data_IF_564100881217
#
_entry.id   IF_564100881217
#
_cell.length_a   1.000
_cell.length_b   1.000
_cell.length_c   1.000
_cell.angle_alpha   90.00
_cell.angle_beta   90.00
_cell.angle_gamma   90.00
#
_symmetry.space_group_name_H-M   'P 1'
#
loop_
_entity.id
_entity.type
_entity.pdbx_description
1 polymer ?
#
# COMPACT_ATOMS: atom_id res chain seq x y z
N UNK A 1 -17.90 26.86 -11.42
CA UNK A 1 -18.86 25.39 -11.42
C UNK A 1 -18.93 24.93 -9.78
N UNK A 2 -19.76 24.92 -9.20
CA UNK A 2 -19.68 24.24 -8.45
C UNK A 2 -19.28 22.62 -8.00
N UNK A 3 -18.38 22.77 -7.84
CA UNK A 3 -17.94 20.94 -7.09
C UNK A 3 -19.60 21.00 -6.69
N UNK A 4 -20.07 19.86 -7.09
CA UNK A 4 -21.30 19.07 -6.41
C UNK A 4 -20.04 18.13 -6.08
N UNK A 5 -19.55 18.36 -4.36
CA UNK A 5 -18.96 17.20 -3.83
C UNK A 5 -19.86 16.32 -3.37
N UNK A 6 -19.69 14.70 -3.46
CA UNK A 6 -20.06 13.70 -3.83
C UNK A 6 -20.53 13.85 -2.21
N UNK A 7 -22.13 13.32 -1.83
CA UNK A 7 -22.45 13.29 -0.86
C UNK A 7 -21.77 12.47 0.70
N UNK A 8 -20.99 11.78 0.19
CA UNK A 8 -20.01 11.48 1.19
C UNK A 8 -18.80 12.37 1.98
N UNK A 9 -18.64 13.46 0.84
CA UNK A 9 -17.93 14.30 1.07
C UNK A 9 -18.12 15.72 2.27
N UNK A 10 -19.92 15.49 2.42
CA UNK A 10 -20.70 16.37 3.24
C UNK A 10 -20.57 15.67 4.88
N UNK A 11 -20.57 14.26 4.63
CA UNK A 11 -21.26 13.45 6.12
C UNK A 11 -20.00 12.61 6.62
N UNK A 12 -19.21 13.40 6.86
CA UNK A 12 -18.32 12.26 7.63
C UNK A 12 -18.59 11.46 8.94
N UNK A 13 -19.80 11.52 9.07
CA UNK A 13 -20.43 10.07 9.58
C UNK A 13 -20.78 8.94 9.04
N UNK A 14 -21.05 9.07 7.05
CA UNK A 14 -21.46 8.23 6.37
C UNK A 14 -20.04 7.57 5.80
N UNK A 15 -19.16 8.35 5.60
CA UNK A 15 -17.89 8.29 5.08
C UNK A 15 -17.41 7.17 6.41
N UNK A 16 -17.30 7.40 7.41
CA UNK A 16 -17.07 6.88 8.45
C UNK A 16 -17.43 5.01 8.59
N UNK A 17 -18.20 5.13 8.80
CA UNK A 17 -19.07 4.81 8.50
C UNK A 17 -19.09 3.10 7.68
N UNK A 18 -19.06 3.73 6.49
CA UNK A 18 -18.40 3.17 5.07
C UNK A 18 -17.03 2.38 4.89
N UNK A 19 -15.81 3.04 5.39
CA UNK A 19 -14.94 2.78 5.69
C UNK A 19 -14.89 1.65 6.75
N UNK A 20 -15.37 1.80 7.91
CA UNK A 20 -15.52 1.04 9.03
C UNK A 20 -16.20 -0.73 8.56
N UNK A 21 -17.28 -0.40 7.61
CA UNK A 21 -17.77 -1.50 7.23
C UNK A 21 -16.77 -2.23 6.28
N UNK A 22 -16.90 -1.31 5.20
CA UNK A 22 -15.17 -2.39 4.44
C UNK A 22 -14.53 -2.76 5.20
N UNK A 23 -14.13 -2.28 6.03
CA UNK A 23 -12.46 -2.80 6.55
C UNK A 23 -13.59 -4.19 7.74
N UNK A 24 -14.17 -4.10 8.25
CA UNK A 24 -15.06 -5.21 8.99
C UNK A 24 -15.33 -6.39 7.53
N UNK A 25 -15.65 -6.09 6.35
CA UNK A 25 -16.43 -7.26 5.79
C UNK A 25 -14.86 -7.93 5.06
N UNK A 26 -13.46 -7.11 4.95
CA UNK A 26 -12.49 -7.28 4.22
C UNK A 26 -11.66 -8.12 5.37
N UNK A 27 -11.71 -7.95 6.79
CA UNK A 27 -11.08 -8.88 7.56
C UNK A 27 -12.27 -10.17 7.84
N UNK A 28 -13.45 -10.15 7.82
CA UNK A 28 -14.25 -11.33 8.05
C UNK A 28 -14.14 -12.44 6.83
N UNK A 29 -13.94 -11.79 5.59
CA UNK A 29 -12.92 -12.33 4.60
C UNK A 29 -11.62 -13.22 4.72
N UNK A 30 -11.03 -12.57 5.71
CA UNK A 30 -9.53 -13.37 6.08
C UNK A 30 -8.66 -12.62 5.30
N UNK A 31 -8.79 -11.43 4.92
CA UNK A 31 -7.77 -10.69 4.20
C UNK A 31 -6.71 -9.85 4.80
N UNK A 32 -7.71 -9.32 5.98
CA UNK A 32 -7.02 -8.55 6.61
C UNK A 32 -6.94 -9.49 7.93
N UNK A 33 -6.14 -9.05 8.95
CA UNK A 33 -5.59 -9.60 10.37
C UNK A 33 -6.61 -8.52 11.56
N UNK A 34 -7.23 -8.74 12.75
CA UNK A 34 -7.75 -7.92 13.41
C UNK A 34 -9.15 -8.29 13.93
N UNK A 35 -9.53 -7.94 15.26
CA UNK A 35 -10.96 -7.63 15.56
C UNK A 35 -11.73 -7.40 14.56
N UNK A 36 -13.02 -8.70 14.26
CA UNK A 36 -14.03 -8.39 13.54
C UNK A 36 -15.13 -8.59 14.60
N UNK A 37 -15.93 -7.65 14.14
CA UNK A 37 -17.52 -7.66 14.56
C UNK A 37 -18.53 -8.75 13.78
N UNK A 38 -18.68 -9.93 15.26
CA UNK A 38 -19.40 -11.07 14.97
C UNK A 38 -20.47 -10.69 15.15
N UNK A 39 -21.12 -9.59 15.86
CA UNK A 39 -22.55 -9.38 15.70
C UNK A 39 -23.37 -9.40 14.92
N UNK A 40 -22.85 -9.37 13.83
CA UNK A 40 -23.54 -8.92 12.29
C UNK A 40 -23.11 -9.45 11.33
N UNK A 41 -23.62 -10.83 10.78
CA UNK A 41 -23.53 -11.80 9.89
C UNK A 41 -23.01 -10.90 8.73
N UNK A 42 -21.92 -11.70 7.93
CA UNK A 42 -21.58 -11.18 6.43
C UNK A 42 -22.72 -11.00 5.37
N UNK A 43 -23.21 -11.59 5.03
CA UNK A 43 -24.31 -11.30 4.57
C UNK A 43 -25.33 -9.95 4.89
N UNK A 44 -25.23 -9.61 5.81
CA UNK A 44 -26.31 -8.55 6.69
C UNK A 44 -24.92 -6.97 6.27
N UNK A 45 -23.82 -7.42 6.45
CA UNK A 45 -22.80 -6.37 6.00
C UNK A 45 -23.05 -5.92 4.93
N UNK A 46 -23.06 -7.12 3.70
CA UNK A 46 -22.90 -6.73 2.23
C UNK A 46 -24.08 -5.99 2.08
N UNK A 47 -25.27 -6.32 2.80
CA UNK A 47 -26.71 -6.02 2.48
C UNK A 47 -26.70 -4.61 3.10
N UNK A 48 -26.19 -3.88 3.57
CA UNK A 48 -25.61 -2.78 4.24
C UNK A 48 -25.26 -2.05 3.71
N UNK A 49 -23.94 -2.08 2.85
CA UNK A 49 -23.05 -1.87 2.00
C UNK A 49 -23.98 -1.77 0.73
N UNK A 50 -24.14 -2.40 0.17
CA UNK A 50 -25.22 -2.21 -1.03
C UNK A 50 -26.33 -1.58 -0.57
N UNK A 51 -27.14 -1.11 0.04
CA UNK A 51 -28.05 -0.47 0.36
C UNK A 51 -27.61 1.16 0.35
N UNK A 52 -26.25 1.15 1.38
CA UNK A 52 -25.97 2.70 1.22
C UNK A 52 -25.45 2.88 0.15
N UNK A 53 -24.93 2.15 -0.29
CA UNK A 53 -24.73 2.69 -2.08
C UNK A 53 -25.47 2.72 -2.81
N UNK A 54 -26.45 2.31 -3.07
CA UNK A 54 -27.32 2.52 -3.80
C UNK A 54 -28.64 3.52 -3.34
N UNK A 55 -28.39 4.02 -2.06
CA UNK A 55 -29.19 5.17 -1.74
C UNK A 55 -28.12 6.36 -2.27
N UNK A 56 -27.17 6.49 -2.09
CA UNK A 56 -25.90 7.49 -2.30
C UNK A 56 -26.47 7.73 -4.23
N UNK A 57 -26.72 6.37 -4.87
CA UNK A 57 -27.06 6.52 -6.52
C UNK A 57 -28.36 7.04 -6.18
N UNK A 58 -28.83 7.07 -5.85
CA UNK A 58 -30.60 7.11 -6.05
C UNK A 58 -30.66 8.64 -5.74
N UNK A 59 -29.66 8.86 -4.81
CA UNK A 59 -29.75 10.86 -4.63
C UNK A 59 -29.26 11.76 -5.73
N UNK A 60 -27.58 10.52 -6.10
CA UNK A 60 -27.06 11.71 -7.11
C UNK A 60 -27.81 11.46 -8.43
N UNK A 61 -28.00 10.75 -9.07
CA UNK A 61 -29.25 10.62 -10.25
C UNK A 61 -30.92 11.13 -10.00
N UNK A 62 -31.15 11.22 -9.10
CA UNK A 62 -32.41 12.51 -8.32
C UNK A 62 -33.64 11.70 -8.80
N UNK A 63 -33.43 10.04 -8.94
CA UNK A 63 -34.28 8.98 -9.50
C UNK A 63 -34.48 8.24 -8.43
N UNK A 64 -35.99 8.27 -8.62
CA UNK A 64 -36.82 7.28 -7.42
C UNK A 64 -37.84 6.57 -8.14
N UNK A 65 -36.67 5.41 -8.44
CA UNK A 65 -37.45 3.66 -8.63
C UNK A 65 -38.27 3.20 -7.68
N UNK A 66 -39.54 2.32 -7.92
CA UNK A 66 -39.88 1.60 -7.11
C UNK A 66 -38.92 0.41 -7.30
N UNK A 67 -38.75 -0.87 -6.64
CA UNK A 67 -38.66 -1.90 -7.05
C UNK A 67 -39.53 -3.34 -8.30
N UNK A 68 -39.92 -2.58 -8.57
CA UNK A 68 -40.57 -3.73 -9.98
C UNK A 68 -39.38 -3.70 -11.12
N UNK A 69 -39.71 -4.84 -11.69
CA UNK A 69 -38.53 -5.14 -12.51
C UNK A 69 -38.97 -4.25 -13.68
N UNK A 70 -40.05 -3.67 -14.09
CA UNK A 70 -39.93 -2.48 -14.98
C UNK A 70 -39.09 -1.04 -14.81
N UNK A 71 -39.41 -1.27 -13.59
CA UNK A 71 -38.34 -0.05 -12.83
C UNK A 71 -36.66 -0.35 -13.33
N UNK A 72 -36.38 -1.68 -12.85
CA UNK A 72 -34.85 -1.99 -12.67
C UNK A 72 -34.72 -2.38 -14.40
N UNK A 73 -35.49 -2.69 -15.52
CA UNK A 73 -34.90 -1.90 -17.21
C UNK A 73 -35.18 -0.72 -17.24
N UNK A 74 -35.75 0.02 -16.49
CA UNK A 74 -35.60 1.23 -16.92
C UNK A 74 -33.58 2.22 -16.41
N UNK A 75 -33.61 1.98 -15.07
CA UNK A 75 -32.38 2.05 -14.99
C UNK A 75 -31.32 1.47 -15.43
N UNK A 76 -31.53 0.54 -15.88
CA UNK A 76 -30.63 -0.34 -16.50
C UNK A 76 -30.46 0.57 -17.90
N UNK A 77 -31.24 1.41 -18.88
CA UNK A 77 -30.93 2.01 -19.98
C UNK A 77 -30.82 3.52 -20.04
N UNK A 78 -31.20 4.34 -18.32
CA UNK A 78 -30.62 5.95 -18.25
C UNK A 78 -29.92 6.12 -17.62
N UNK A 79 -28.92 6.93 -18.59
CA UNK A 79 -27.47 7.06 -18.70
C UNK A 79 -27.07 7.84 -17.39
N UNK A 80 -28.27 8.82 -16.65
CA UNK A 80 -27.82 9.50 -15.39
C UNK A 80 -27.61 8.43 -13.92
N UNK A 81 -28.51 7.23 -14.37
CA UNK A 81 -28.62 6.27 -13.37
C UNK A 81 -26.83 5.70 -13.85
N UNK A 82 -26.67 5.38 -14.64
CA UNK A 82 -25.17 4.86 -15.23
C UNK A 82 -24.01 5.31 -14.64
N UNK A 83 -24.07 6.74 -14.66
CA UNK A 83 -23.11 7.61 -14.42
C UNK A 83 -23.32 8.06 -13.04
N UNK A 84 -24.42 8.07 -12.49
CA UNK A 84 -24.33 8.18 -10.97
C UNK A 84 -23.95 6.77 -10.14
N UNK A 85 -23.93 5.99 -10.87
CA UNK A 85 -23.72 4.45 -10.39
C UNK A 85 -21.96 3.98 -10.34
N UNK A 86 -21.62 4.78 -11.21
CA UNK A 86 -19.73 4.59 -11.54
C UNK A 86 -19.27 5.55 -10.61
N UNK A 87 -19.42 6.80 -10.70
CA UNK A 87 -19.83 7.90 -9.81
C UNK A 87 -19.24 7.56 -8.24
N UNK A 88 -20.42 6.96 -7.75
CA UNK A 88 -20.13 6.39 -6.51
C UNK A 88 -19.67 5.20 -6.06
N UNK A 89 -18.92 4.50 -6.85
CA UNK A 89 -17.85 3.47 -7.50
C UNK A 89 -16.65 3.89 -7.26
N UNK A 90 -16.53 5.34 -7.90
CA UNK A 90 -15.45 5.33 -8.02
C UNK A 90 -14.68 6.45 -6.82
N UNK A 91 -16.06 7.33 -6.09
CA UNK A 91 -15.41 7.94 -4.89
C UNK A 91 -15.78 7.13 -3.68
N UNK A 92 -16.29 5.68 -3.82
CA UNK A 92 -15.58 5.07 -2.47
C UNK A 92 -14.30 4.12 -2.83
N UNK A 93 -13.91 4.05 -4.19
CA UNK A 93 -12.70 3.41 -4.17
C UNK A 93 -11.48 4.65 -3.81
N UNK A 94 -11.71 5.74 -4.07
CA UNK A 94 -10.48 7.10 -3.16
C UNK A 94 -10.45 7.10 -2.12
N UNK A 95 -12.12 6.69 -1.48
CA UNK A 95 -12.10 6.94 -0.17
C UNK A 95 -11.17 5.68 0.61
N UNK A 96 -11.65 4.23 0.17
CA UNK A 96 -11.18 3.49 0.96
C UNK A 96 -9.62 2.79 0.82
N UNK A 97 -8.87 3.28 -0.90
CA UNK A 97 -8.15 2.76 -1.44
C UNK A 97 -6.42 3.21 -0.49
N UNK A 98 -6.25 4.43 -0.47
CA UNK A 98 -5.21 4.89 0.14
C UNK A 98 -5.08 4.51 2.32
N UNK A 99 -6.35 4.45 2.36
CA UNK A 99 -6.54 3.65 3.90
C UNK A 99 -6.29 2.42 4.17
N UNK A 100 -5.95 1.39 3.25
CA UNK A 100 -5.85 -0.18 2.61
C UNK A 100 -3.93 0.35 2.96
N UNK A 101 -3.99 1.01 2.01
CA UNK A 101 -2.27 1.11 1.47
C UNK A 101 -1.45 1.86 2.41
N UNK A 102 -2.09 2.80 3.26
CA UNK A 102 -1.36 3.06 4.63
C UNK A 102 -1.19 2.44 5.60
N UNK A 103 -2.07 1.01 5.92
CA UNK A 103 -1.96 -0.23 7.31
C UNK A 103 -0.83 -0.18 6.82
N UNK A 104 -1.07 -0.81 5.73
CA UNK A 104 0.27 -2.42 5.31
C UNK A 104 1.16 -1.38 4.57
N UNK A 105 1.61 -0.63 4.64
CA UNK A 105 2.86 0.23 3.86
C UNK A 105 3.65 1.25 4.78
N UNK A 106 2.97 2.11 5.73
CA UNK A 106 2.97 3.07 6.49
C UNK A 106 4.34 3.47 7.29
N UNK A 107 4.94 1.80 7.40
CA UNK A 107 5.86 1.97 8.29
C UNK A 107 7.16 2.81 7.75
N UNK A 108 7.28 2.20 6.11
CA UNK A 108 8.16 2.80 5.31
C UNK A 108 8.00 3.40 4.21
N UNK A 109 6.98 3.57 4.06
CA UNK A 109 6.17 4.85 2.83
C UNK A 109 5.47 6.02 3.13
N UNK A 110 5.63 7.17 2.44
CA UNK A 110 5.27 8.31 2.71
C UNK A 110 4.68 8.25 1.35
N UNK A 111 3.44 8.43 1.90
CA UNK A 111 2.34 9.02 1.05
C UNK A 111 1.94 10.41 0.93
N UNK A 112 1.47 10.77 -0.57
CA UNK A 112 1.03 12.14 -1.35
C UNK A 112 -0.25 12.04 -2.04
N UNK A 113 -1.00 12.81 -1.67
CA UNK A 113 -2.30 13.00 -2.25
C UNK A 113 -2.37 14.42 -3.60
N UNK A 114 -2.46 14.35 -4.77
CA UNK A 114 -2.45 15.58 -5.52
C UNK A 114 -3.65 15.61 -6.41
N UNK A 115 -3.92 16.60 -7.25
CA UNK A 115 -4.75 16.71 -8.06
C UNK A 115 -4.08 16.54 -9.45
N UNK A 116 -4.66 16.13 -10.75
CA UNK A 116 -3.86 15.74 -12.09
C UNK A 116 -3.43 17.23 -12.51
N UNK A 117 -2.18 16.65 -12.55
CA UNK A 117 -1.23 17.33 -13.42
C UNK A 117 -0.66 18.44 -12.23
N UNK A 118 -0.46 18.11 -10.44
CA UNK A 118 -0.27 18.06 -9.94
C UNK A 118 1.54 17.87 -9.83
N UNK A 119 2.53 18.81 -9.75
CA UNK A 119 4.06 17.81 -9.60
C UNK A 119 4.32 17.10 -8.25
N UNK A 120 4.57 16.23 -8.01
CA UNK A 120 5.08 15.75 -6.85
C UNK A 120 6.85 15.61 -6.74
N UNK A 121 7.14 16.66 -5.51
CA UNK A 121 8.16 16.67 -5.71
C UNK A 121 8.51 16.67 -4.24
N UNK A 122 9.71 15.25 -3.74
CA UNK A 122 10.04 15.45 -2.82
C UNK A 122 11.49 15.81 -2.32
N UNK A 123 11.54 16.31 -1.19
CA UNK A 123 13.04 17.16 -1.03
C UNK A 123 13.77 15.87 -0.47
N UNK A 124 15.03 15.73 -0.67
CA UNK A 124 15.88 15.00 0.24
C UNK A 124 17.26 15.77 0.65
N UNK A 125 17.14 15.89 2.00
CA UNK A 125 18.10 16.26 2.90
C UNK A 125 18.96 15.87 2.86
N UNK A 126 20.43 16.15 2.99
CA UNK A 126 21.31 15.49 2.75
C UNK A 126 21.45 14.82 4.90
N UNK A 127 21.77 13.76 5.58
CA UNK A 127 21.70 13.36 6.05
C UNK A 127 23.01 13.61 7.21
N UNK A 128 24.11 14.02 6.36
CA UNK A 128 25.60 14.46 6.94
C UNK A 128 25.12 15.07 8.03
N UNK A 129 26.28 15.11 9.08
CA UNK A 129 26.48 16.66 9.88
C UNK A 129 27.78 17.40 9.44
N UNK A 130 27.57 18.34 10.14
CA UNK A 130 28.91 19.37 9.57
C UNK A 130 30.10 19.00 10.40
N UNK A 131 31.00 18.67 9.98
CA UNK A 131 32.41 18.13 10.87
C UNK A 131 32.68 18.78 11.49
N UNK A 132 32.82 19.07 12.83
CA UNK A 132 33.16 20.24 13.92
C UNK A 132 35.01 19.91 13.78
N UNK A 133 36.06 20.82 13.50
CA UNK A 133 36.81 20.71 13.58
C UNK A 133 37.73 21.72 15.13
N UNK A 134 38.90 20.56 14.99
CA UNK A 134 39.60 21.07 16.18
C UNK A 134 40.53 22.24 16.15
N UNK A 135 40.47 23.59 16.14
CA UNK A 135 41.14 24.22 15.93
C UNK A 135 41.82 25.04 17.10
N UNK A 136 43.17 25.62 17.75
CA UNK A 136 43.92 26.24 18.29
C UNK A 136 43.64 27.83 18.47
N UNK A 137 43.87 27.98 19.48
CA UNK A 137 42.94 29.48 19.75
C UNK A 137 43.27 30.71 18.82
N UNK A 138 44.29 30.27 17.79
CA UNK A 138 45.07 31.11 17.09
C UNK A 138 45.33 30.81 15.62
N UNK A 139 44.69 29.98 15.42
CA UNK A 139 44.47 29.12 13.96
C UNK A 139 42.97 29.38 13.27
N UNK A 140 42.94 30.00 12.10
CA UNK A 140 42.19 29.70 11.33
C UNK A 140 42.04 28.72 10.46
N UNK A 141 41.64 27.67 10.73
CA UNK A 141 41.83 25.99 10.02
C UNK A 141 40.41 25.58 9.54
N UNK A 142 39.19 26.13 9.36
CA UNK A 142 37.98 25.88 9.45
C UNK A 142 37.58 25.97 7.71
N UNK A 143 37.16 24.64 7.03
CA UNK A 143 36.58 25.09 5.95
C UNK A 143 34.98 24.87 5.96
N UNK A 144 34.61 25.83 5.06
CA UNK A 144 33.41 26.08 5.10
C UNK A 144 32.57 24.71 4.47
N UNK A 145 31.63 24.43 5.07
CA UNK A 145 30.92 23.29 4.41
C UNK A 145 29.50 23.79 3.99
N UNK A 146 28.66 23.58 3.14
CA UNK A 146 27.25 23.77 2.50
C UNK A 146 26.40 22.75 2.64
N UNK A 147 25.11 23.05 3.16
CA UNK A 147 24.29 22.25 3.29
C UNK A 147 23.59 21.84 1.74
N UNK A 148 23.61 20.81 1.09
CA UNK A 148 23.06 20.82 -0.26
C UNK A 148 21.18 19.78 -0.22
N UNK A 149 20.30 20.59 -0.10
CA UNK A 149 19.04 20.16 -0.19
C UNK A 149 18.32 20.07 -1.59
N UNK A 150 18.57 18.66 -2.10
CA UNK A 150 18.15 17.84 -3.58
C UNK A 150 16.42 17.78 -3.52
N UNK A 151 15.84 18.36 -4.69
CA UNK A 151 14.30 17.88 -5.08
C UNK A 151 14.55 16.69 -6.00
N UNK A 152 13.45 15.44 -6.41
CA UNK A 152 13.42 14.50 -6.69
C UNK A 152 12.20 14.54 -7.34
N UNK A 153 11.25 14.40 -8.13
CA UNK A 153 10.17 14.55 -8.70
C UNK A 153 9.67 13.28 -9.16
N UNK A 154 8.53 12.40 -8.37
CA UNK A 154 7.92 11.05 -9.06
C UNK A 154 6.79 11.81 -10.30
N UNK A 155 7.03 11.02 -11.33
CA UNK A 155 5.78 11.40 -12.30
C UNK A 155 4.94 9.89 -12.09
N UNK A 156 3.67 10.41 -11.55
CA UNK A 156 2.43 8.93 -11.89
C UNK A 156 2.26 8.22 -13.06
N UNK A 157 1.64 7.35 -13.28
CA UNK A 157 1.35 6.01 -14.49
C UNK A 157 0.01 6.10 -13.89
N UNK A 158 -0.30 5.96 -15.07
CA UNK A 158 -2.52 5.10 -14.78
C UNK A 158 -2.14 3.71 -15.03
N UNK A 159 -2.94 3.50 -14.16
CA UNK A 159 -3.40 1.85 -13.53
C UNK A 159 -5.07 1.32 -14.15
N UNK A 160 -5.07 0.76 -14.72
CA UNK A 160 -6.28 0.41 -14.98
C UNK A 160 -6.81 -1.07 -14.44
N UNK A 161 -7.97 -1.46 -14.46
CA UNK A 161 -8.62 -2.72 -13.98
C UNK A 161 -9.56 -2.13 -14.95
N UNK A 162 -9.71 -3.17 -16.06
CA UNK A 162 -11.15 -3.87 -17.05
C UNK A 162 -11.72 -4.81 -16.75
N UNK A 163 -12.85 -4.91 -16.33
CA UNK A 163 -13.99 -5.55 -15.71
C UNK A 163 -15.07 -5.68 -16.99
N UNK A 164 -15.39 -6.74 -17.33
CA UNK A 164 -16.71 -7.25 -18.07
C UNK A 164 -17.88 -7.85 -17.00
N UNK A 165 -18.80 -7.14 -17.17
CA UNK A 165 -19.52 -7.23 -16.39
C UNK A 165 -21.28 -7.64 -16.67
N UNK A 166 -22.14 -8.06 -16.23
CA UNK A 166 -23.49 -8.31 -16.64
C UNK A 166 -24.73 -7.28 -15.92
N UNK A 167 -24.75 -6.06 -16.16
CA UNK A 167 -25.75 -4.90 -16.11
C UNK A 167 -27.42 -5.52 -15.26
N UNK A 168 -27.81 -6.59 -16.12
CA UNK A 168 -28.71 -7.03 -16.05
C UNK A 168 -28.76 -7.81 -14.70
N UNK A 169 -27.55 -8.48 -14.24
CA UNK A 169 -27.17 -9.14 -13.37
C UNK A 169 -26.97 -8.39 -11.74
N UNK A 170 -26.71 -7.23 -12.19
CA UNK A 170 -25.93 -6.36 -10.93
C UNK A 170 -27.36 -5.77 -10.59
N UNK A 171 -28.65 -5.24 -11.62
CA UNK A 171 -29.79 -4.75 -11.32
C UNK A 171 -30.37 -5.49 -10.63
N UNK A 172 -30.59 -6.84 -11.15
CA UNK A 172 -31.43 -7.93 -10.58
C UNK A 172 -31.05 -7.92 -9.15
N UNK A 173 -30.06 -8.13 -8.52
CA UNK A 173 -29.27 -8.33 -6.88
C UNK A 173 -28.88 -9.03 -7.24
N UNK A 174 -28.53 -9.78 -8.38
CA UNK A 174 -27.77 -11.17 -7.99
C UNK A 174 -26.61 -11.14 -7.81
N UNK A 175 -25.97 -9.84 -8.47
CA UNK A 175 -24.58 -9.73 -8.31
C UNK A 175 -24.11 -8.42 -7.27
N UNK A 176 -23.59 -8.20 -6.21
CA UNK A 176 -23.36 -7.26 -5.66
C UNK A 176 -22.35 -6.50 -5.85
N UNK A 177 -23.03 -5.12 -5.61
CA UNK A 177 -22.28 -3.61 -5.56
C UNK A 177 -21.13 -3.43 -5.06
N UNK A 178 -20.88 -4.30 -4.12
CA UNK A 178 -20.22 -3.93 -2.40
C UNK A 178 -18.77 -5.33 -2.69
N UNK A 179 -19.62 -6.40 -3.06
CA UNK A 179 -18.44 -7.32 -3.57
C UNK A 179 -17.38 -6.73 -4.83
N UNK A 180 -18.34 -6.38 -5.88
CA UNK A 180 -17.48 -5.71 -6.94
C UNK A 180 -16.73 -4.52 -6.60
N UNK A 181 -16.93 -3.62 -6.13
CA UNK A 181 -15.91 -2.84 -5.51
C UNK A 181 -15.26 -3.26 -4.40
N UNK A 182 -15.58 -4.28 -3.42
CA UNK A 182 -14.63 -4.75 -2.36
C UNK A 182 -12.97 -5.44 -3.70
N UNK A 183 -13.81 -6.27 -4.49
CA UNK A 183 -12.54 -6.90 -5.47
C UNK A 183 -12.00 -5.95 -6.32
N UNK A 184 -12.51 -4.74 -6.57
CA UNK A 184 -11.47 -3.69 -7.59
C UNK A 184 -10.90 -3.28 -6.44
N UNK A 185 -11.02 -2.59 -5.35
CA UNK A 185 -10.21 -2.23 -4.41
C UNK A 185 -9.11 -2.92 -3.68
N UNK A 186 -9.22 -3.95 -3.77
CA UNK A 186 -8.31 -5.08 -3.37
C UNK A 186 -7.72 -5.55 -4.79
N UNK A 187 -7.91 -5.95 -5.58
CA UNK A 187 -6.78 -5.86 -6.50
C UNK A 187 -5.78 -4.62 -6.93
N UNK A 188 -6.67 -3.85 -6.43
CA UNK A 188 -5.89 -2.26 -6.80
C UNK A 188 -4.83 -2.08 -5.47
N UNK A 189 -4.90 -2.21 -4.76
CA UNK A 189 -4.56 -2.43 -3.53
C UNK A 189 -3.41 -3.42 -3.69
N UNK A 190 -3.62 -4.77 -3.96
CA UNK A 190 -2.61 -5.53 -4.27
C UNK A 190 -1.37 -5.47 -5.18
N UNK A 191 -1.87 -4.99 -6.62
CA UNK A 191 -0.89 -4.20 -7.18
C UNK A 191 -0.11 -3.30 -6.72
N UNK A 192 -0.42 -2.19 -5.93
CA UNK A 192 0.20 -1.10 -5.29
C UNK A 192 1.26 -1.76 -4.70
N UNK A 193 0.79 -2.45 -3.45
CA UNK A 193 1.84 -2.69 -2.44
C UNK A 193 2.54 -3.86 -2.56
N UNK A 194 2.55 -5.02 -4.07
CA UNK A 194 3.49 -5.50 -4.24
C UNK A 194 4.45 -4.66 -5.43
N UNK A 195 4.34 -3.61 -6.18
CA UNK A 195 4.66 -2.54 -6.40
C UNK A 195 5.68 -1.42 -5.65
N UNK A 196 5.18 -1.22 -4.65
CA UNK A 196 6.18 -0.34 -3.24
C UNK A 196 7.17 -1.77 -2.87
N UNK A 197 6.70 -3.04 -2.75
CA UNK A 197 7.46 -3.70 -2.24
C UNK A 197 8.54 -4.85 -2.85
N UNK A 198 8.54 -4.18 -4.50
CA UNK A 198 9.27 -4.46 -5.41
C UNK A 198 10.11 -3.22 -5.69
N UNK A 199 10.22 -2.21 -5.78
CA UNK A 199 10.63 -0.82 -5.61
C UNK A 199 11.44 -1.13 -4.54
N UNK A 200 10.75 -0.93 -3.22
CA UNK A 200 11.59 -1.39 -2.29
C UNK A 200 13.20 -2.18 -2.59
N UNK A 201 12.38 -3.19 -2.22
CA UNK A 201 13.59 -4.65 -2.95
C UNK A 201 14.69 -4.26 -3.68
N UNK A 202 14.00 -3.89 -5.03
CA UNK A 202 15.53 -3.40 -6.07
C UNK A 202 16.22 -2.42 -5.95
N UNK A 203 15.48 -1.48 -4.96
CA UNK A 203 16.36 -0.41 -4.24
C UNK A 203 17.32 -0.59 -4.18
N UNK A 204 17.37 -1.60 -2.84
CA UNK A 204 17.87 -2.44 -2.33
C UNK A 204 19.00 -3.47 -2.37
N UNK A 205 18.78 -3.68 -3.49
CA UNK A 205 19.99 -4.14 -4.33
C UNK A 205 20.79 -3.16 -4.74
N UNK A 206 20.66 -2.54 -5.31
CA UNK A 206 21.55 -1.19 -6.07
C UNK A 206 22.51 -0.93 -4.90
N UNK A 207 22.36 -0.69 -3.40
CA UNK A 207 22.99 -0.47 -2.17
C UNK A 207 24.10 -1.59 -2.38
N UNK A 208 23.94 -2.49 -2.81
CA UNK A 208 25.15 -3.80 -3.05
C UNK A 208 25.87 -3.25 -4.05
N UNK A 209 25.53 -2.76 -5.30
CA UNK A 209 25.87 -2.63 -6.51
C UNK A 209 26.29 -1.46 -6.70
N UNK A 210 26.82 -0.74 -5.72
CA UNK A 210 27.34 0.91 -5.58
C UNK A 210 28.09 0.83 -5.03
N UNK A 211 28.92 -0.16 -4.31
CA UNK A 211 30.34 -0.37 -3.77
C UNK A 211 30.21 0.24 -2.81
N UNK A 212 28.90 0.04 -1.56
CA UNK A 212 28.62 0.08 -0.55
C UNK A 212 28.76 -1.11 0.20
N UNK A 213 30.03 -1.52 0.21
CA UNK A 213 30.13 -3.07 0.26
C UNK A 213 30.29 -3.56 2.40
N UNK A 214 30.34 -2.07 2.90
CA UNK A 214 30.03 -1.90 4.30
C UNK A 214 28.46 -2.37 4.67
N UNK A 215 27.50 -2.28 3.86
CA UNK A 215 26.48 -2.05 4.17
C UNK A 215 25.52 -3.25 3.52
N UNK A 216 26.47 -4.25 3.13
CA UNK A 216 25.81 -5.59 2.72
C UNK A 216 26.38 -6.62 3.76
N UNK A 217 26.03 -7.83 4.01
CA UNK A 217 26.41 -9.05 5.02
C UNK A 217 26.34 -10.37 4.04
N UNK A 218 26.80 -11.03 3.94
CA UNK A 218 26.27 -12.63 3.38
C UNK A 218 26.43 -13.34 4.36
N UNK A 219 25.32 -14.20 4.68
CA UNK A 219 25.09 -15.04 5.95
C UNK A 219 24.75 -14.44 7.04
N UNK A 220 24.15 -15.18 8.21
CA UNK A 220 23.87 -14.70 9.62
C UNK A 220 24.96 -14.52 10.48
N UNK A 221 26.46 -14.12 10.59
CA UNK A 221 27.06 -14.24 11.37
C UNK A 221 26.68 -12.89 12.34
N UNK A 222 26.12 -13.35 13.65
CA UNK A 222 25.82 -12.69 14.91
C UNK A 222 27.14 -11.26 14.45
N UNK A 223 27.87 -11.10 15.21
CA UNK A 223 29.21 -10.16 14.91
C UNK A 223 28.97 -9.40 13.22
N UNK A 224 28.63 -9.81 12.25
CA UNK A 224 28.30 -9.00 10.74
C UNK A 224 27.20 -8.56 10.93
N UNK A 225 26.26 -9.24 11.92
CA UNK A 225 24.82 -8.47 11.96
C UNK A 225 24.49 -7.47 12.39
N UNK A 226 25.38 -7.76 13.92
CA UNK A 226 25.49 -6.76 14.75
C UNK A 226 25.61 -5.14 14.34
N UNK A 227 27.25 -5.67 13.38
CA UNK A 227 27.88 -4.12 13.32
C UNK A 227 27.30 -3.56 11.94
N UNK A 228 26.52 -4.17 11.42
CA UNK A 228 25.28 -3.63 9.98
C UNK A 228 24.38 -2.74 11.02
N UNK A 229 23.98 -3.23 11.85
CA UNK A 229 22.64 -2.58 12.74
C UNK A 229 22.93 -1.03 13.56
N UNK A 230 24.34 -1.71 13.96
CA UNK A 230 25.03 -0.60 14.34
C UNK A 230 25.26 0.92 13.69
N UNK A 231 26.21 0.74 12.45
CA UNK A 231 26.35 1.37 11.41
C UNK A 231 25.17 2.06 11.32
N UNK A 232 23.63 1.50 10.46
CA UNK A 232 23.01 2.24 10.15
C UNK A 232 22.27 2.76 11.28
N UNK A 233 22.40 2.43 12.24
CA UNK A 233 21.86 3.21 13.59
C UNK A 233 22.75 4.60 13.83
N UNK A 234 23.57 3.92 13.84
CA UNK A 234 24.95 5.16 14.07
C UNK A 234 24.90 6.48 13.09
N UNK A 235 24.77 6.27 11.61
CA UNK A 235 24.68 7.18 10.78
C UNK A 235 23.65 7.86 10.48
N UNK A 236 22.07 7.14 10.69
CA UNK A 236 21.30 7.94 10.19
C UNK A 236 20.64 8.02 11.91
N UNK A 237 21.21 7.67 12.65
CA UNK A 237 21.25 8.66 14.35
C UNK A 237 19.80 8.29 14.78
N UNK A 238 19.12 6.87 14.37
CA UNK A 238 17.87 7.15 14.67
C UNK A 238 18.03 5.31 15.02
N UNK A 239 16.96 4.34 15.17
CA UNK A 239 17.23 3.01 15.87
C UNK A 239 16.62 2.30 13.99
N UNK A 240 17.55 1.26 14.16
CA UNK A 240 17.36 0.21 13.02
C UNK A 240 16.01 -0.50 13.35
N UNK A 241 15.64 -1.30 12.15
CA UNK A 241 14.63 -2.21 12.22
C UNK A 241 15.22 -2.78 11.00
N UNK A 242 14.87 -4.43 11.27
CA UNK A 242 14.79 -5.68 10.28
C UNK A 242 13.91 -5.85 9.75
N UNK A 243 14.03 -5.66 8.18
CA UNK A 243 12.80 -6.10 7.67
C UNK A 243 13.12 -6.86 6.71
N UNK A 244 12.07 -8.23 6.55
CA UNK A 244 12.10 -9.76 5.48
C UNK A 244 11.23 -10.09 5.43
N UNK A 245 10.65 -11.24 4.47
CA UNK A 245 9.93 -11.77 4.28
C UNK A 245 10.06 -13.38 5.09
N UNK A 246 8.93 -13.29 6.08
CA UNK A 246 8.97 -14.95 6.63
C UNK A 246 9.55 -15.77 6.71
N UNK A 247 10.05 -16.23 5.46
CA UNK A 247 10.87 -17.49 5.00
C UNK A 247 12.45 -16.49 5.30
N UNK A 248 12.94 -15.12 4.95
CA UNK A 248 14.43 -14.86 5.43
C UNK A 248 14.58 -14.38 6.52
N UNK A 249 13.44 -14.23 7.28
CA UNK A 249 13.34 -14.00 8.71
C UNK A 249 13.41 -15.00 9.82
N UNK A 250 12.44 -15.89 9.12
CA UNK A 250 12.88 -17.42 9.99
C UNK A 250 14.01 -17.99 10.38
N UNK A 251 14.81 -17.69 9.63
CA UNK A 251 16.41 -18.21 9.28
C UNK A 251 17.28 -16.96 10.25
N UNK A 252 16.91 -16.04 10.49
CA UNK A 252 17.53 -14.84 11.35
C UNK A 252 17.46 -15.56 13.35
N UNK A 253 18.41 -16.69 13.12
CA UNK A 253 18.66 -17.35 14.60
C UNK A 253 19.76 -16.79 15.02
N UNK A 254 20.09 -16.62 16.58
CA UNK A 254 21.14 -16.64 17.23
C UNK A 254 22.32 -17.61 16.74
N UNK A 255 23.07 -17.82 16.64
CA UNK A 255 24.57 -19.03 16.03
C UNK A 255 24.52 -19.45 17.29
N UNK A 256 24.47 -18.69 18.48
CA UNK A 256 24.92 -19.63 19.97
C UNK A 256 23.80 -20.46 20.05
N UNK A 257 24.11 -21.82 20.45
CA UNK A 257 23.36 -22.88 21.06
C UNK A 257 22.18 -22.64 22.22
N UNK A 258 23.13 -21.65 23.21
CA UNK A 258 22.46 -21.48 24.39
C UNK A 258 21.51 -20.12 24.13
N UNK A 259 21.60 -19.58 23.30
CA UNK A 259 20.31 -18.35 22.86
C UNK A 259 19.66 -19.11 22.61
N UNK A 260 19.70 -20.02 21.29
CA UNK A 260 18.70 -21.21 21.14
C UNK A 260 17.68 -21.13 21.91
N UNK A 261 18.15 -21.84 22.79
CA UNK A 261 17.38 -22.65 23.63
C UNK A 261 16.21 -21.75 24.97
N UNK A 262 17.14 -20.27 24.50
CA UNK A 262 16.03 -19.31 25.40
C UNK A 262 14.91 -18.63 24.64
N UNK A 263 15.09 -19.25 23.48
CA UNK A 263 13.98 -17.87 22.31
C UNK A 263 12.88 -19.38 21.66
N UNK A 264 12.71 -20.87 22.39
CA UNK A 264 12.50 -21.37 22.02
C UNK A 264 10.86 -21.55 22.10
N UNK A 265 10.32 -20.56 23.26
CA UNK A 265 8.84 -20.94 23.21
C UNK A 265 8.00 -19.67 22.48
N UNK A 266 8.52 -18.51 21.78
CA UNK A 266 7.78 -17.24 21.22
C UNK A 266 8.04 -17.48 19.89
N UNK A 267 9.21 -18.62 19.62
CA UNK A 267 9.39 -18.83 18.20
C UNK A 267 8.89 -19.84 17.82
N UNK A 268 8.12 -20.75 18.57
CA UNK A 268 7.36 -22.01 17.96
C UNK A 268 5.85 -21.51 17.60
N UNK A 269 5.73 -20.69 18.35
CA UNK A 269 4.12 -20.01 18.42
C UNK A 269 4.08 -18.72 17.24
N UNK A 270 5.11 -17.83 17.20
CA UNK A 270 5.31 -16.80 15.78
C UNK A 270 5.81 -17.42 14.68
N UNK A 271 6.93 -17.73 14.49
CA UNK A 271 7.62 -18.65 13.68
C UNK A 271 9.03 -17.25 13.35
N UNK A 272 9.31 -17.06 14.10
CA UNK A 272 9.92 -15.93 14.22
C UNK A 272 10.59 -14.92 15.72
N UNK A 273 11.61 -14.73 15.59
CA UNK A 273 12.34 -13.54 16.55
C UNK A 273 11.53 -12.28 16.34
N UNK A 274 10.61 -11.60 17.19
CA UNK A 274 10.07 -10.29 17.76
C UNK A 274 11.14 -8.94 17.26
N UNK A 275 12.19 -9.74 18.26
CA UNK A 275 13.26 -8.76 18.54
C UNK A 275 14.62 -9.30 18.68
N UNK A 276 15.90 -8.78 18.11
CA UNK A 276 17.06 -9.31 18.05
C UNK A 276 17.86 -8.58 17.89
N UNK A 277 18.83 -8.88 19.07
CA UNK A 277 20.58 -7.82 19.67
C UNK A 277 19.86 -6.51 19.78
N UNK A 278 18.51 -6.25 20.37
CA UNK A 278 17.74 -5.18 20.72
C UNK A 278 16.62 -4.42 19.51
N UNK A 279 17.36 -4.94 18.51
CA UNK A 279 16.14 -4.43 17.45
C UNK A 279 15.22 -5.39 16.96
N UNK A 280 14.03 -4.37 16.73
CA UNK A 280 13.07 -4.78 16.26
C UNK A 280 12.54 -5.52 15.03
N UNK A 281 12.14 -6.90 14.83
CA UNK A 281 11.84 -7.49 13.59
C UNK A 281 10.78 -7.25 13.03
N UNK A 282 10.77 -7.09 11.83
CA UNK A 282 9.23 -6.99 10.75
C UNK A 282 9.29 -7.91 9.92
N UNK A 283 7.95 -8.72 9.87
CA UNK A 283 7.69 -9.30 8.36
C UNK A 283 6.76 -8.46 7.82
N UNK A 284 8.01 -8.79 6.16
CA UNK A 284 7.18 -8.22 5.16
C UNK A 284 5.97 -9.28 4.92
N UNK A 285 4.70 -9.04 4.40
CA UNK A 285 4.02 -9.56 3.94
C UNK A 285 4.72 -9.94 2.23
N UNK A 286 3.94 -11.22 2.31
CA UNK A 286 4.50 -11.75 0.60
C UNK A 286 3.28 -11.29 -0.22
N UNK A 287 3.79 -11.04 -1.25
CA UNK A 287 2.73 -11.21 -2.48
C UNK A 287 2.48 -12.04 -3.82
N UNK A 288 1.44 -12.40 -4.26
CA UNK A 288 1.19 -13.36 -5.22
C UNK A 288 1.55 -12.46 -6.61
N UNK A 289 2.55 -13.22 -7.62
CA UNK A 289 2.32 -12.26 -8.42
C UNK A 289 1.76 -13.35 -9.66
N UNK A 290 0.17 -12.36 -10.15
CA UNK A 290 -0.88 -13.13 -10.93
C UNK A 290 -0.52 -12.44 -12.30
N UNK A 291 0.56 -12.04 -12.54
CA UNK A 291 0.98 -11.81 -14.27
C UNK A 291 1.74 -12.80 -14.25
N UNK A 292 2.68 -13.95 -13.28
CA UNK A 292 3.55 -14.81 -13.84
C UNK A 292 2.88 -15.48 -14.53
N UNK A 293 3.42 -16.12 -15.75
CA UNK A 293 3.08 -17.59 -16.81
C UNK A 293 3.07 -18.92 -15.10
N UNK A 294 3.73 -19.17 -14.37
CA UNK A 294 4.55 -19.90 -13.39
C UNK A 294 2.87 -20.03 -12.33
N UNK A 295 2.42 -20.81 -12.02
CA UNK A 295 1.14 -21.01 -11.28
C UNK A 295 2.36 -20.52 -9.80
N UNK A 296 1.52 -19.94 -8.66
CA UNK A 296 1.89 -19.51 -7.51
C UNK A 296 3.67 -19.07 -7.19
N UNK A 297 3.99 -18.39 -7.89
CA UNK A 297 5.06 -17.29 -8.10
C UNK A 297 4.99 -16.54 -6.95
N UNK A 298 6.09 -16.27 -6.28
CA UNK A 298 5.98 -15.14 -5.24
C UNK A 298 6.83 -13.78 -5.75
N UNK A 299 6.57 -12.53 -5.60
CA UNK A 299 6.69 -11.15 -6.06
C UNK A 299 8.44 -10.96 -5.08
N UNK A 300 8.09 -10.80 -3.81
CA UNK A 300 9.63 -10.87 -3.33
C UNK A 300 10.57 -11.89 -2.74
N UNK A 301 12.27 -11.56 -2.83
CA UNK A 301 12.88 -12.45 -2.71
C UNK A 301 12.94 -12.96 -1.25
N UNK A 302 13.02 -14.49 -1.19
CA UNK A 302 13.00 -15.21 0.19
C UNK A 302 14.35 -15.29 0.83
N UNK A 303 15.16 -14.38 0.27
CA UNK A 303 16.69 -14.80 0.85
C UNK A 303 17.33 -13.36 1.70
N UNK A 304 16.62 -12.91 1.74
CA UNK A 304 16.96 -11.02 1.95
C UNK A 304 16.23 -10.60 2.91
N UNK A 305 17.04 -9.87 4.11
CA UNK A 305 17.09 -9.29 4.71
C UNK A 305 17.44 -7.58 5.08
N UNK A 306 16.35 -6.83 5.38
CA UNK A 306 16.47 -5.12 5.32
C UNK A 306 16.94 -4.91 6.07
N UNK A 307 17.85 -3.81 6.80
CA UNK A 307 17.95 -3.01 7.46
C UNK A 307 17.94 -1.46 7.66
N UNK A 308 16.93 -1.22 7.77
CA UNK A 308 16.48 0.74 7.99
C UNK A 308 16.44 1.04 9.09
N UNK A 309 15.96 2.52 8.83
CA UNK A 309 15.68 3.69 9.77
C UNK A 309 14.90 4.13 9.44
N UNK A 310 13.63 3.90 9.58
CA UNK A 310 11.95 4.21 9.40
C UNK A 310 11.69 5.51 9.62
N UNK A 311 12.39 6.10 11.08
CA UNK A 311 12.17 7.14 11.85
C UNK A 311 13.15 8.18 11.28
N UNK A 312 14.31 8.06 10.61
CA UNK A 312 14.96 8.80 9.79
C UNK A 312 14.53 9.42 8.66
N UNK A 313 13.60 8.83 7.82
CA UNK A 313 13.06 8.60 6.60
C UNK A 313 13.02 8.13 5.85
N UNK A 314 11.18 8.02 5.31
CA UNK A 314 10.44 6.65 4.52
C UNK A 314 11.44 6.61 3.24
N UNK A 315 11.48 5.66 2.91
CA UNK A 315 12.67 5.61 1.71
C UNK A 315 11.77 5.51 0.69
N UNK A 316 10.33 4.70 0.37
CA UNK A 316 9.39 5.00 -0.29
C UNK A 316 8.39 5.78 -0.23
N UNK A 317 8.42 6.66 -1.34
CA UNK A 317 7.52 7.61 -1.75
C UNK A 317 6.86 7.08 -2.61
N UNK A 318 5.61 7.47 -1.98
CA UNK A 318 4.21 7.48 -3.07
C UNK A 318 3.34 8.22 -3.30
N UNK A 319 3.22 9.01 -4.84
CA UNK A 319 2.40 9.36 -4.97
C UNK A 319 0.97 9.41 -5.57
N UNK A 320 -0.45 9.81 -5.35
CA UNK A 320 -1.50 9.23 -5.80
C UNK A 320 -2.00 10.44 -6.61
N UNK A 321 -2.14 10.46 -7.86
CA UNK A 321 -2.66 11.46 -8.43
C UNK A 321 -4.23 11.82 -8.89
N UNK A 322 -5.38 12.70 -9.01
CA UNK A 322 -6.12 12.99 -9.01
C UNK A 322 -7.25 11.94 -8.63
N UNK A 323 -8.86 11.99 -8.45
CA UNK A 323 -9.16 10.90 -8.75
C UNK A 323 -9.56 9.85 -9.23
N UNK A 324 -10.44 8.89 -9.05
CA UNK A 324 -10.53 7.78 -9.71
C UNK A 324 -11.66 8.01 -10.89
N UNK A 325 -11.16 7.16 -12.13
CA UNK A 325 -12.02 7.43 -13.01
C UNK A 325 -12.67 6.38 -14.11
N UNK A 326 -13.92 6.49 -13.93
CA UNK A 326 -14.19 4.73 -14.50
C UNK A 326 -15.09 5.11 -16.18
N UNK A 327 -14.73 4.06 -17.39
CA UNK A 327 -15.38 4.31 -18.12
C UNK A 327 -15.77 3.39 -18.86
N UNK A 328 -17.44 3.06 -18.85
CA UNK A 328 -18.18 1.77 -19.22
C UNK A 328 -18.44 2.28 -20.91
N UNK A 329 -18.47 1.23 -21.57
CA UNK A 329 -18.85 0.85 -23.06
C UNK A 329 -19.74 -0.35 -23.23
N UNK A 330 -20.97 -0.02 -23.82
CA UNK A 330 -21.64 -1.15 -23.54
C UNK A 330 -21.56 -1.64 -25.16
N UNK A 331 -21.48 -2.91 -24.59
CA UNK A 331 -21.50 -4.05 -26.12
C UNK A 331 -22.31 -4.28 -26.42
N UNK A 332 -22.77 -3.23 -27.43
CA UNK A 332 -23.98 -3.55 -28.26
C UNK A 332 -23.34 -4.53 -29.66
N UNK A 333 -22.57 -4.78 -30.20
CA UNK A 333 -22.25 -5.49 -31.13
C UNK A 333 -22.13 -6.66 -30.83
N UNK A 334 -22.25 -7.64 -29.51
CA UNK A 334 -22.49 -9.26 -28.98
C UNK A 334 -23.57 -9.35 -28.76
N UNK A 335 -24.61 -8.38 -28.68
CA UNK A 335 -25.74 -9.02 -28.03
C UNK A 335 -26.25 -9.70 -27.08
N UNK A 336 -25.14 -9.74 -25.73
CA UNK A 336 -24.75 -10.71 -25.27
C UNK A 336 -25.33 -9.73 -23.52
N UNK A 337 -25.87 -8.54 -23.70
CA UNK A 337 -25.89 -7.99 -22.31
C UNK A 337 -24.91 -7.73 -21.72
N UNK A 338 -23.68 -7.86 -22.09
CA UNK A 338 -22.07 -7.49 -21.18
C UNK A 338 -21.86 -6.24 -20.93
N UNK A 339 -21.11 -5.77 -20.32
CA UNK A 339 -20.86 -4.06 -20.01
C UNK A 339 -19.53 -4.46 -19.95
N UNK A 340 -18.70 -3.64 -20.31
CA UNK A 340 -17.35 -3.41 -19.72
C UNK A 340 -17.24 -2.40 -19.68
N UNK A 341 -16.53 -2.58 -17.89
CA UNK A 341 -16.07 -1.24 -16.84
C UNK A 341 -14.64 -1.17 -16.91
N UNK A 342 -14.00 -0.25 -17.40
CA UNK A 342 -12.17 0.32 -16.86
C UNK A 342 -12.36 1.35 -16.33
N UNK A 343 -11.48 0.82 -14.81
CA UNK A 343 -11.48 2.05 -14.09
C UNK A 343 -10.05 2.22 -13.72
N UNK A 344 -9.80 3.41 -13.61
CA UNK A 344 -8.23 3.91 -13.60
C UNK A 344 -7.88 4.78 -12.49
N UNK A 345 -7.11 4.76 -12.18
CA UNK A 345 -6.10 5.55 -10.95
C UNK A 345 -4.63 5.23 -11.15
N UNK A 346 -4.54 6.61 -11.12
CA UNK A 346 -2.93 7.30 -11.40
C UNK A 346 -2.36 7.21 -10.02
N UNK A 347 -1.05 6.09 -10.16
CA UNK A 347 -0.16 6.39 -9.18
C UNK A 347 1.35 6.16 -9.36
N UNK A 348 1.97 6.86 -8.77
CA UNK A 348 3.36 6.60 -8.66
C UNK A 348 4.50 6.29 -7.74
N UNK A 349 5.70 5.72 -7.84
CA UNK A 349 6.12 5.43 -6.67
C UNK A 349 7.44 5.49 -7.14
N UNK A 350 8.44 6.02 -6.73
CA UNK A 350 9.91 6.01 -5.92
C UNK A 350 10.62 6.13 -4.88
N UNK A 351 11.93 5.43 -4.87
CA UNK A 351 12.75 5.25 -3.53
C UNK A 351 13.78 6.26 -3.69
N UNK A 352 13.49 7.10 -2.71
CA UNK A 352 13.74 8.61 -2.29
C UNK A 352 14.18 8.45 -0.91
N UNK A 353 15.92 8.52 -1.02
CA UNK A 353 16.30 8.55 0.99
C UNK A 353 17.28 8.85 0.93
N UNK A 354 17.91 9.79 1.18
CA UNK A 354 19.62 10.11 2.01
C UNK A 354 19.21 9.49 3.32
N UNK A 355 18.48 8.19 4.01
CA UNK A 355 19.28 7.27 5.11
C UNK A 355 20.03 6.37 4.26
N UNK A 356 20.68 6.15 5.25
CA UNK A 356 21.84 4.63 5.03
C UNK A 356 20.81 3.67 5.48
N UNK A 357 21.01 2.37 4.73
CA UNK A 357 20.26 1.10 4.76
C UNK A 357 21.58 -0.43 4.22
N UNK A 358 20.65 -1.03 4.94
CA UNK A 358 21.90 -2.58 4.76
C UNK A 358 20.87 -3.96 3.93
N UNK A 359 21.59 -4.49 3.92
CA UNK A 359 21.06 -6.13 3.05
C UNK A 359 21.99 -6.92 3.59
N UNK A 360 21.18 -7.64 3.77
CA UNK A 360 21.46 -9.51 4.56
C UNK A 360 21.43 -10.67 3.98
N UNK A 361 22.20 -10.72 2.96
CA UNK A 361 21.59 -12.38 2.15
C UNK A 361 21.75 -13.19 2.96
N UNK A 362 20.46 -14.04 3.17
CA UNK A 362 20.59 -15.23 3.85
C UNK A 362 20.98 -16.26 2.95
N UNK A 363 21.68 -17.04 2.79
CA UNK A 363 22.69 -17.93 2.01
C UNK A 363 22.76 -19.53 2.99
#
# INVERSE_FOLDING_TARGET
MNEKTLAFSGDMTAEVKIKDYFNDYAKQRGQYDGYVDTSISFAEKEKKINDLLMAEVKKLSSLDFNNSFASIEMMAKNPTFQWAYMAVIDAAIDMVLPDFVDRTTSVYTEMRNGAIGDSFKFDVESNDLFVVSKAGRNQRNTEFQREDIGQRSIIPFNHNISVSSNKYKALCGKESMARFLMKSVLSMEAELTKEIALAFATAMEDVKDNGAEALHVAGLADKSVIKLIQTVSAYNRAPAILMGTMSAVHDLLPQSANLRMMVDSDYVRVGYISNIYGTDVMVMPQYADYAAADQYKLALPDDKIYVISPSAQKPVKLCLEGATTSNTVDSNADADLTTNTTINKSWGIGVITNAIAGVITVS
#
